data_IF_664343142748
#
_entry.id   IF_664343142748
#
_cell.length_a   1.000
_cell.length_b   1.000
_cell.length_c   1.000
_cell.angle_alpha   90.00
_cell.angle_beta   90.00
_cell.angle_gamma   90.00
#
_symmetry.space_group_name_H-M   'P 1'
#
loop_
_entity.id
_entity.type
_entity.pdbx_description
1 polymer ?
#
# COMPACT_ATOMS: atom_id res chain seq x y z
N UNK A 1 5.81 19.44 -3.90
CA UNK A 1 4.28 18.47 -2.74
C UNK A 1 3.28 18.09 -3.88
N UNK A 2 2.81 16.87 -4.06
CA UNK A 2 1.15 17.36 -4.83
C UNK A 2 0.12 17.93 -4.08
N UNK A 3 -0.15 19.06 -4.71
CA UNK A 3 -1.23 20.38 -4.00
C UNK A 3 -2.00 19.97 -4.88
N UNK A 4 -3.43 18.85 -4.62
CA UNK A 4 -3.95 18.70 -5.67
C UNK A 4 -5.34 19.27 -4.90
N UNK A 5 -6.44 20.26 -5.88
CA UNK A 5 -7.74 20.85 -4.82
C UNK A 5 -8.49 19.83 -5.22
N UNK A 6 -8.71 19.27 -4.20
CA UNK A 6 -9.75 18.29 -3.86
C UNK A 6 -11.24 18.71 -4.05
N UNK A 7 -11.60 19.96 -4.01
CA UNK A 7 -12.87 20.45 -3.89
C UNK A 7 -13.49 20.21 -5.40
N UNK A 8 -12.63 20.03 -6.60
CA UNK A 8 -13.51 19.11 -7.53
C UNK A 8 -13.63 18.31 -7.84
N UNK A 9 -13.02 17.46 -7.07
CA UNK A 9 -13.51 15.84 -6.97
C UNK A 9 -14.57 15.18 -7.27
N UNK A 10 -15.45 14.75 -7.84
CA UNK A 10 -16.94 14.49 -7.05
C UNK A 10 -16.63 13.64 -5.97
N UNK A 11 -17.60 13.45 -4.98
CA UNK A 11 -17.12 12.80 -3.91
C UNK A 11 -18.50 11.19 -3.99
N UNK A 12 -17.42 10.78 -5.18
CA UNK A 12 -18.08 9.34 -5.47
C UNK A 12 -17.27 8.77 -4.11
N UNK A 13 -17.04 7.94 -3.81
CA UNK A 13 -16.63 7.44 -2.62
C UNK A 13 -15.24 7.06 -2.43
N UNK A 14 -15.13 6.19 -3.99
CA UNK A 14 -13.72 5.93 -3.94
C UNK A 14 -12.71 6.75 -4.54
N UNK A 15 -12.80 8.04 -4.81
CA UNK A 15 -11.95 9.12 -4.95
C UNK A 15 -11.15 9.59 -3.69
N UNK A 16 -11.34 9.95 -2.78
CA UNK A 16 -10.63 10.03 -2.08
C UNK A 16 -9.67 8.90 -1.28
N UNK A 17 -9.97 7.73 -1.00
CA UNK A 17 -9.20 6.35 -1.15
C UNK A 17 -8.29 6.39 -1.93
N UNK A 18 -8.34 6.56 -3.25
CA UNK A 18 -7.40 6.40 -4.50
C UNK A 18 -6.39 7.51 -4.18
N UNK A 19 -6.55 8.62 -3.50
CA UNK A 19 -5.92 9.65 -3.65
C UNK A 19 -4.99 9.46 -2.26
N UNK A 20 -5.56 8.87 -1.43
CA UNK A 20 -4.79 8.54 -0.26
C UNK A 20 -3.84 8.19 -0.19
N UNK A 21 -3.90 6.74 -1.06
CA UNK A 21 -3.14 5.47 -1.00
C UNK A 21 -2.17 5.83 -1.96
N UNK A 22 -2.53 7.30 -3.11
CA UNK A 22 -1.23 7.35 -3.65
C UNK A 22 -0.35 8.25 -2.76
N UNK A 23 -0.88 9.24 -2.56
CA UNK A 23 0.06 10.38 -1.72
C UNK A 23 0.74 9.44 -0.21
N UNK A 24 0.02 8.62 0.57
CA UNK A 24 0.82 7.39 1.10
C UNK A 24 1.74 6.69 0.61
N UNK A 25 1.79 6.21 -1.33
CA UNK A 25 2.57 5.45 -1.76
C UNK A 25 3.96 6.77 -2.40
N UNK A 26 3.85 8.01 -2.20
CA UNK A 26 4.47 9.04 -2.66
C UNK A 26 5.26 8.92 -1.13
N UNK A 27 4.87 9.21 -0.33
CA UNK A 27 5.61 9.21 1.21
C UNK A 27 6.73 8.83 1.32
N UNK A 28 5.65 7.12 1.11
CA UNK A 28 6.72 5.90 1.00
C UNK A 28 7.98 6.33 0.10
N UNK A 29 7.86 5.91 -1.01
CA UNK A 29 8.96 6.34 -1.99
C UNK A 29 9.83 7.77 -1.90
N UNK A 30 9.71 8.64 -1.07
CA UNK A 30 10.69 9.51 -0.59
C UNK A 30 11.94 8.95 0.30
N UNK A 31 10.98 7.92 1.59
CA UNK A 31 11.81 7.68 2.24
C UNK A 31 12.70 6.59 1.84
N UNK A 32 12.32 5.73 0.52
CA UNK A 32 12.68 4.64 0.46
C UNK A 32 13.86 5.47 -0.57
N UNK A 33 13.71 6.42 -1.78
CA UNK A 33 14.92 6.98 -2.16
C UNK A 33 16.33 7.87 -1.36
N UNK A 34 15.53 8.15 0.06
CA UNK A 34 16.85 8.77 1.51
C UNK A 34 17.49 8.32 1.56
N UNK A 35 16.53 6.83 1.97
CA UNK A 35 17.31 6.08 2.37
C UNK A 35 18.19 4.97 1.64
N UNK A 36 18.40 4.50 0.40
CA UNK A 36 18.61 4.31 -0.42
C UNK A 36 20.06 5.22 -0.99
N UNK A 37 19.74 6.50 -1.03
CA UNK A 37 20.75 7.38 -1.24
C UNK A 37 21.93 7.23 -0.26
N UNK A 38 21.56 6.82 1.07
CA UNK A 38 22.97 6.76 2.36
C UNK A 38 22.95 5.41 2.41
N UNK A 39 22.96 4.84 1.65
CA UNK A 39 23.11 3.03 1.65
C UNK A 39 22.73 2.31 2.87
N UNK A 40 21.53 2.72 3.14
CA UNK A 40 20.51 2.42 4.14
C UNK A 40 19.33 1.64 3.51
N UNK A 41 19.69 0.85 2.16
CA UNK A 41 18.48 0.28 1.18
C UNK A 41 17.89 -0.54 2.18
N UNK A 42 18.46 -1.68 2.99
CA UNK A 42 17.65 -2.54 3.44
C UNK A 42 16.80 -2.25 4.55
N UNK A 43 17.22 -0.91 5.47
CA UNK A 43 16.20 -0.31 6.70
C UNK A 43 14.94 -0.29 5.83
N UNK A 44 14.81 0.30 4.47
CA UNK A 44 13.96 0.77 3.84
C UNK A 44 12.44 -0.21 3.66
N UNK A 45 12.83 -1.76 4.19
CA UNK A 45 11.88 -2.52 3.48
C UNK A 45 10.64 -2.58 4.41
N UNK A 46 10.26 -1.43 6.03
CA UNK A 46 9.01 -1.49 5.95
C UNK A 46 8.38 -0.56 5.27
N UNK A 47 8.74 0.79 4.56
CA UNK A 47 8.85 1.60 3.21
C UNK A 47 8.10 1.08 2.20
N UNK A 48 9.17 0.09 1.57
CA UNK A 48 9.27 -0.73 0.13
C UNK A 48 7.85 -1.77 0.57
N UNK A 49 7.77 -2.61 1.27
CA UNK A 49 6.16 -3.08 1.88
C UNK A 49 4.96 -2.49 1.55
N UNK A 50 4.93 -1.72 2.19
CA UNK A 50 3.86 -0.40 2.43
C UNK A 50 3.92 -0.24 0.29
N UNK A 51 4.31 0.58 0.20
CA UNK A 51 4.36 1.08 -1.36
C UNK A 51 4.20 0.31 -2.20
N UNK A 52 5.27 -1.03 -2.41
CA UNK A 52 4.56 -2.00 -3.10
C UNK A 52 3.03 -2.92 -2.99
N UNK A 53 2.76 -3.23 -1.38
CA UNK A 53 1.10 -3.16 -1.36
C UNK A 53 -0.05 -2.27 -1.91
N UNK A 54 0.43 -1.17 -2.12
CA UNK A 54 -0.57 0.04 -2.24
C UNK A 54 -0.62 -0.31 -3.69
N UNK A 55 0.77 -0.47 -4.56
CA UNK A 55 0.75 -0.44 -6.15
C UNK A 55 0.25 -1.79 -6.79
N UNK A 56 0.38 -2.48 -6.08
CA UNK A 56 -0.23 -4.35 -5.89
C UNK A 56 -1.64 -4.16 -5.73
N UNK A 57 -2.44 -3.27 -4.99
CA UNK A 57 -3.87 -2.92 -4.65
C UNK A 57 -4.25 -2.24 -5.63
N UNK A 58 -3.88 -0.97 -6.24
CA UNK A 58 -4.26 -0.49 -7.43
C UNK A 58 -4.16 -1.29 -8.12
N UNK A 59 -3.01 -2.06 -8.85
CA UNK A 59 -3.13 -2.92 -9.87
C UNK A 59 -3.92 -3.89 -9.93
N UNK A 60 -4.35 -4.23 -8.90
CA UNK A 60 -5.74 -5.52 -8.90
C UNK A 60 -7.39 -4.95 -9.11
N UNK A 61 -7.04 -3.63 -8.33
CA UNK A 61 -8.51 -3.01 -8.49
C UNK A 61 -8.60 -2.43 -9.71
N UNK A 62 -8.26 -2.72 -10.76
CA UNK A 62 -7.41 -2.10 -11.83
C UNK A 62 -8.37 -2.95 -13.31
N UNK A 63 -7.85 -4.33 -13.00
CA UNK A 63 -8.11 -5.93 -13.24
C UNK A 63 -9.72 -5.82 -12.74
N UNK A 64 -10.31 -5.49 -11.84
CA UNK A 64 -11.86 -5.66 -11.75
C UNK A 64 -13.09 -5.01 -12.48
N UNK A 65 -13.75 -4.92 -12.72
CA UNK A 65 -15.07 -4.56 -13.25
C UNK A 65 -15.27 -3.39 -12.55
N UNK A 66 -15.91 -2.33 -13.28
CA UNK A 66 -15.62 -1.02 -12.70
C UNK A 66 -16.83 -0.99 -11.52
N UNK A 67 -18.13 -2.33 -11.69
CA UNK A 67 -19.30 -2.14 -10.41
C UNK A 67 -18.83 -2.97 -9.19
N UNK A 68 -17.59 -3.72 -9.40
CA UNK A 68 -16.92 -4.22 -8.70
C UNK A 68 -15.82 -3.54 -7.41
N UNK A 69 -15.29 -2.02 -7.63
CA UNK A 69 -14.58 -1.32 -7.46
C UNK A 69 -14.61 -0.86 -5.97
N UNK A 70 -15.49 -0.15 -5.90
CA UNK A 70 -16.44 0.86 -4.66
C UNK A 70 -16.53 -0.45 -3.88
N UNK A 71 -17.22 -1.06 -3.87
CA UNK A 71 -17.53 -2.33 -3.14
C UNK A 71 -16.14 -2.97 -2.54
N UNK A 72 -15.32 -3.47 -2.82
CA UNK A 72 -13.60 -3.37 -2.69
C UNK A 72 -13.26 -2.68 -1.57
N UNK A 73 -13.55 -1.27 -2.24
CA UNK A 73 -12.92 -0.34 -1.37
C UNK A 73 -13.56 0.13 -0.30
N UNK A 74 -14.45 -0.10 -0.26
CA UNK A 74 -15.49 -0.21 1.31
C UNK A 74 -15.51 -1.48 2.20
N UNK A 75 -14.61 -2.70 1.60
CA UNK A 75 -14.34 -3.99 2.22
C UNK A 75 -12.92 -3.53 2.78
N UNK A 76 -11.99 -2.30 2.04
CA UNK A 76 -10.88 -2.21 2.68
C UNK A 76 -11.13 -1.69 4.04
N UNK A 77 -12.36 -0.37 4.29
CA UNK A 77 -12.57 0.12 5.19
C UNK A 77 -13.27 -0.54 6.66
N UNK A 78 -13.67 -1.47 6.00
CA UNK A 78 -14.70 -2.27 7.10
C UNK A 78 -13.72 -3.19 7.55
N UNK A 79 -12.99 -3.53 7.13
CA UNK A 79 -11.56 -4.64 7.19
C UNK A 79 -10.86 -3.69 8.43
N UNK A 80 -10.16 -2.64 7.61
CA UNK A 80 -9.44 -2.26 8.68
C UNK A 80 -10.18 -1.22 10.06
N UNK A 81 -11.54 -1.06 10.20
CA UNK A 81 -12.22 -0.96 11.03
C UNK A 81 -12.23 -2.04 11.88
N UNK A 82 -12.42 -3.15 11.75
CA UNK A 82 -12.64 -4.18 12.66
C UNK A 82 -11.41 -4.09 13.26
N UNK A 83 -10.19 -4.35 12.17
CA UNK A 83 -9.25 -4.86 13.12
C UNK A 83 -8.48 -3.35 14.40
N UNK A 84 -8.97 -2.61 14.00
CA UNK A 84 -8.69 -1.32 15.03
C UNK A 84 -9.72 -1.45 16.12
N UNK A 85 -10.45 -1.43 16.08
CA UNK A 85 -11.40 -1.84 17.12
C UNK A 85 -11.00 -3.02 17.88
N UNK A 86 -11.02 -4.22 17.18
CA UNK A 86 -10.11 -5.27 18.25
C UNK A 86 -8.76 -5.04 18.93
N UNK A 87 -8.13 -4.11 18.05
CA UNK A 87 -6.85 -3.92 19.16
C UNK A 87 -7.45 -3.40 20.13
N UNK A 88 -8.38 -1.68 20.02
CA UNK A 88 -8.69 -1.39 21.21
C UNK A 88 -9.52 -2.21 22.30
N UNK A 89 -10.42 -2.72 21.97
CA UNK A 89 -10.64 -4.05 22.43
C UNK A 89 -9.80 -4.28 23.65
N UNK A 90 -8.59 -4.84 22.75
CA UNK A 90 -7.62 -5.80 23.50
C UNK A 90 -6.94 -4.77 25.18
N UNK A 91 -6.68 -3.71 24.24
CA UNK A 91 -6.18 -2.43 25.12
C UNK A 91 -7.00 -2.08 26.52
N UNK A 92 -8.22 -1.81 26.08
CA UNK A 92 -9.06 -2.09 27.31
C UNK A 92 -9.28 -3.32 28.21
N UNK A 93 -9.11 -4.33 27.67
CA UNK A 93 -9.36 -6.02 28.11
C UNK A 93 -7.73 -6.07 29.04
N UNK A 94 -6.51 -4.84 28.78
CA UNK A 94 -5.33 -4.50 29.27
C UNK A 94 -5.31 -3.57 30.17
N UNK A 95 -6.24 -2.80 30.61
CA UNK A 95 -6.82 -1.83 31.87
C UNK A 95 -6.39 -0.53 30.48
N UNK A 96 -5.85 -0.02 29.82
CA UNK A 96 -5.67 1.12 28.90
C UNK A 96 -7.02 1.69 27.96
N UNK A 97 -7.54 2.57 28.72
CA UNK A 97 -8.71 3.74 28.42
C UNK A 97 -7.95 4.33 27.19
N UNK A 98 -8.31 4.41 25.81
CA UNK A 98 -8.56 5.18 25.00
C UNK A 98 -10.01 6.05 24.33
N UNK A 99 -9.63 6.97 24.40
CA UNK A 99 -10.89 7.95 23.53
C UNK A 99 -10.56 7.81 21.86
N UNK A 100 -11.64 7.44 20.94
CA UNK A 100 -11.11 7.12 19.81
C UNK A 100 -12.49 7.80 18.87
N UNK A 101 -12.09 8.39 17.98
CA UNK A 101 -13.04 8.80 16.88
C UNK A 101 -12.78 8.26 15.51
N UNK A 102 -14.00 7.21 15.76
CA UNK A 102 -13.67 6.10 14.42
C UNK A 102 -15.34 6.65 13.11
N UNK A 103 -15.62 7.88 13.80
CA UNK A 103 -16.92 8.44 12.60
C UNK A 103 -16.77 8.32 11.38
N UNK A 104 -15.87 8.84 11.17
CA UNK A 104 -15.34 9.03 9.35
C UNK A 104 -15.27 7.51 8.98
N UNK A 105 -15.43 6.42 9.75
CA UNK A 105 -15.67 4.99 8.90
C UNK A 105 -16.99 4.86 9.37
N UNK A 106 -17.56 5.36 9.79
CA UNK A 106 -19.07 5.03 10.41
C UNK A 106 -20.04 5.38 8.75
N UNK A 107 -19.73 6.08 8.17
CA UNK A 107 -20.48 6.05 6.83
C UNK A 107 -20.26 5.55 5.74
N UNK A 108 -19.48 4.67 6.13
CA UNK A 108 -19.06 3.52 4.86
C UNK A 108 -19.73 2.06 4.96
N UNK A 109 -21.23 1.98 4.24
CA UNK A 109 -21.59 0.75 4.27
C UNK A 109 -21.76 -0.24 3.46
N UNK A 110 -20.94 -0.94 3.44
CA UNK A 110 -20.58 -2.28 2.65
C UNK A 110 -21.29 -3.33 2.01
N UNK A 111 -21.55 -2.85 0.64
CA UNK A 111 -22.40 -3.83 -0.18
C UNK A 111 -21.84 -4.96 -0.68
N UNK A 112 -20.19 -4.91 -0.26
CA UNK A 112 -19.60 -6.04 -0.69
C UNK A 112 -19.86 -7.50 0.14
N UNK A 113 -20.33 -7.52 1.29
CA UNK A 113 -20.69 -8.27 2.13
C UNK A 113 -21.37 -9.73 1.83
N UNK A 114 -21.85 -9.54 0.36
CA UNK A 114 -22.91 -10.71 -0.38
C UNK A 114 -21.40 -11.52 -1.10
N UNK A 115 -20.47 -11.19 -1.73
CA UNK A 115 -19.31 -11.63 -2.22
C UNK A 115 -18.32 -12.18 -1.41
N UNK A 116 -18.48 -13.81 -1.35
CA UNK A 116 -17.84 -14.81 -0.72
C UNK A 116 -16.25 -14.31 -1.07
N UNK A 117 -15.81 -14.72 -2.49
CA UNK A 117 -14.46 -14.33 -3.01
C UNK A 117 -14.00 -13.21 -2.80
N UNK A 118 -14.38 -12.21 -3.36
CA UNK A 118 -13.81 -10.59 -3.17
C UNK A 118 -13.62 -10.27 -1.74
N UNK A 119 -14.68 -11.30 -0.68
CA UNK A 119 -14.10 -10.70 0.82
C UNK A 119 -12.65 -11.63 1.06
N UNK A 120 -12.62 -12.82 0.28
CA UNK A 120 -11.15 -13.66 0.91
C UNK A 120 -10.03 -12.69 0.21
N UNK A 121 -10.39 -12.16 -1.08
CA UNK A 121 -9.36 -10.99 -1.51
C UNK A 121 -8.93 -10.02 -0.97
N UNK A 122 -9.79 -9.20 -0.23
CA UNK A 122 -9.70 -8.04 0.32
C UNK A 122 -9.08 -8.64 1.95
N UNK A 123 -9.27 -9.92 2.31
CA UNK A 123 -8.53 -10.01 3.52
C UNK A 123 -7.31 -10.44 3.52
N UNK A 124 -6.81 -11.07 2.03
CA UNK A 124 -5.50 -11.19 1.69
C UNK A 124 -4.60 -11.05 0.87
N UNK A 125 -4.08 -10.56 0.46
CA UNK A 125 -2.89 -9.85 -0.22
C UNK A 125 -2.48 -11.34 -1.74
N UNK A 126 -2.57 -12.16 -0.40
CA UNK A 126 -2.29 -13.94 -1.89
C UNK A 126 -3.30 -14.20 -2.35
N UNK A 127 -5.11 -14.12 -1.65
CA UNK A 127 -5.54 -14.29 -2.80
C UNK A 127 -6.22 -13.06 -3.72
N UNK A 128 -5.84 -12.23 -3.07
CA UNK A 128 -5.92 -11.58 -4.58
C UNK A 128 -5.26 -11.67 -5.65
N UNK A 129 -3.62 -12.01 -5.78
CA UNK A 129 -2.28 -12.18 -6.17
C UNK A 129 -2.85 -13.10 -7.05
N UNK A 130 -3.42 -14.28 -6.72
CA UNK A 130 -4.10 -15.93 -7.30
C UNK A 130 -5.09 -14.98 -8.13
N UNK A 131 -5.70 -14.21 -8.11
CA UNK A 131 -6.67 -13.93 -8.49
C UNK A 131 -6.27 -12.97 -9.81
N UNK A 132 -5.31 -12.50 -9.56
CA UNK A 132 -4.94 -11.42 -10.94
C UNK A 132 -3.44 -11.49 -10.90
N UNK A 133 -3.05 -12.74 -12.08
CA UNK A 133 -1.66 -12.95 -12.17
C UNK A 133 -0.94 -12.26 -12.73
N UNK A 134 -0.87 -10.67 -13.24
CA UNK A 134 -0.77 -9.36 -13.62
C UNK A 134 -0.03 -9.05 -12.70
N UNK A 135 -0.17 -9.69 -11.48
CA UNK A 135 0.09 -8.64 -10.24
C UNK A 135 1.02 -9.62 -9.61
N UNK A 136 1.55 -10.62 -9.84
CA UNK A 136 2.90 -11.40 -9.39
C UNK A 136 4.10 -10.87 -9.30
N UNK A 137 4.58 -9.58 -10.02
CA UNK A 137 5.97 -9.75 -9.92
C UNK A 137 5.81 -8.47 -8.72
N UNK A 138 4.57 -7.65 -8.15
CA UNK A 138 4.39 -6.83 -7.30
C UNK A 138 4.26 -7.81 -5.85
N UNK A 139 3.39 -8.96 -6.07
CA UNK A 139 3.32 -9.94 -5.11
C UNK A 139 4.48 -10.53 -4.66
N UNK A 140 5.59 -10.71 -5.70
CA UNK A 140 7.05 -11.36 -5.27
C UNK A 140 7.48 -10.18 -4.53
N UNK A 141 7.54 -8.83 -5.10
CA UNK A 141 8.05 -7.85 -4.08
C UNK A 141 8.17 -7.54 -2.71
N UNK A 142 6.63 -7.58 -2.75
CA UNK A 142 5.62 -7.35 -0.96
C UNK A 142 6.27 -8.20 -0.15
N UNK A 143 6.07 -9.67 -0.76
CA UNK A 143 6.68 -11.37 -0.29
C UNK A 143 8.10 -11.15 0.14
N UNK A 144 8.70 -10.85 -0.27
CA UNK A 144 10.36 -10.67 -0.44
C UNK A 144 10.70 -9.79 1.32
N UNK A 145 10.07 -8.12 0.52
CA UNK A 145 10.12 -6.81 1.93
C UNK A 145 9.69 -7.50 3.33
N UNK A 146 8.37 -8.13 3.10
CA UNK A 146 7.81 -8.33 4.45
C UNK A 146 8.31 -9.34 5.67
N UNK A 147 9.21 -10.39 5.28
CA UNK A 147 10.29 -10.85 5.89
C UNK A 147 11.28 -10.42 7.02
N UNK A 148 11.71 -8.99 6.40
CA UNK A 148 12.41 -8.02 7.04
C UNK A 148 11.58 -6.44 7.70
N UNK A 149 9.94 -6.60 7.43
CA UNK A 149 9.84 -6.06 8.35
C UNK A 149 8.99 -6.09 9.60
N UNK A 150 9.19 -7.22 10.41
CA UNK A 150 8.77 -7.92 12.22
C UNK A 150 10.50 -8.37 12.42
N UNK A 151 10.13 -8.53 13.59
CA UNK A 151 10.98 -9.02 14.53
C UNK A 151 10.93 -10.91 14.48
N UNK A 152 11.42 -10.88 12.91
CA UNK A 152 11.24 -12.52 12.49
C UNK A 152 12.76 -13.51 13.05
N UNK A 153 13.03 -14.59 12.54
CA UNK A 153 13.81 -14.90 12.67
C UNK A 153 14.94 -15.07 11.31
N UNK A 154 14.00 -15.23 10.26
CA UNK A 154 14.43 -14.48 8.67
C UNK A 154 15.44 -13.24 9.08
N UNK A 155 14.73 -12.23 9.82
CA UNK A 155 15.47 -10.88 10.22
C UNK A 155 16.80 -11.35 11.05
N UNK A 156 16.57 -11.95 11.84
CA UNK A 156 17.79 -12.69 12.60
C UNK A 156 18.97 -13.00 11.72
N UNK A 157 18.53 -14.05 11.17
CA UNK A 157 19.04 -14.77 10.11
C UNK A 157 20.36 -13.54 9.44
N UNK A 158 19.14 -12.99 8.74
CA UNK A 158 19.73 -11.88 7.41
C UNK A 158 21.10 -10.78 8.08
N UNK A 159 20.79 -10.39 9.27
CA UNK A 159 21.69 -9.02 9.76
C UNK A 159 22.58 -10.24 10.81
N UNK A 160 22.75 -11.61 11.18
CA UNK A 160 23.86 -11.68 11.42
C UNK A 160 23.83 -13.95 10.95
N UNK A 161 24.51 -13.73 9.38
CA UNK A 161 25.09 -15.00 8.95
C UNK A 161 25.95 -15.86 9.55
N UNK A 162 25.76 -17.20 9.45
CA UNK A 162 27.19 -17.69 10.16
C UNK A 162 28.03 -17.59 8.55
N UNK A 163 29.39 -17.46 9.18
CA UNK A 163 30.31 -17.37 8.03
C UNK A 163 31.29 -17.53 8.19
N UNK A 164 32.32 -17.79 8.07
CA UNK A 164 34.12 -17.78 8.10
C UNK A 164 34.39 -16.91 9.08
N UNK A 165 34.11 -15.90 8.44
CA UNK A 165 35.03 -14.25 8.86
C UNK A 165 33.38 -13.49 9.83
N UNK A 166 32.86 -13.94 10.85
CA UNK A 166 31.70 -13.18 11.39
C UNK A 166 32.04 -12.53 12.48
N UNK A 167 31.68 -11.29 11.60
CA UNK A 167 32.13 -9.87 12.85
C UNK A 167 30.69 -9.16 12.78
N UNK A 168 30.37 -8.76 14.27
CA UNK A 168 29.10 -8.18 14.75
C UNK A 168 28.63 -7.10 14.02
N UNK A 169 27.93 -6.65 13.22
CA UNK A 169 27.40 -5.72 12.64
C UNK A 169 27.90 -5.06 10.99
N UNK A 170 28.15 -6.05 10.52
CA UNK A 170 28.85 -6.24 9.25
C UNK A 170 27.82 -5.99 8.24
N UNK A 171 26.94 -7.29 8.39
CA UNK A 171 26.10 -7.99 7.36
C UNK A 171 24.59 -7.26 7.58
N UNK A 172 24.30 -7.14 6.65
CA UNK A 172 22.88 -6.34 6.30
C UNK A 172 22.04 -7.34 4.84
N UNK A 173 20.76 -7.33 5.59
CA UNK A 173 19.91 -8.31 4.29
C UNK A 173 19.93 -7.81 3.15
N UNK A 174 19.83 -8.86 1.99
CA UNK A 174 19.90 -8.14 0.50
C UNK A 174 18.47 -7.06 0.26
N UNK A 175 18.86 -6.77 -0.62
CA UNK A 175 17.95 -5.69 -1.18
C UNK A 175 17.10 -5.93 -2.31
N UNK A 176 16.18 -6.63 -2.81
CA UNK A 176 15.57 -6.93 -4.33
C UNK A 176 15.61 -5.67 -4.72
N UNK A 177 15.39 -4.68 -4.62
CA UNK A 177 14.87 -3.29 -5.24
C UNK A 177 15.70 -2.11 -4.72
N UNK A 178 17.04 -2.12 -4.58
CA UNK A 178 18.15 -1.36 -4.09
C UNK A 178 18.29 -0.59 -5.31
N UNK A 179 17.97 -0.37 -6.49
CA UNK A 179 17.96 0.15 -7.41
C UNK A 179 16.79 1.34 -7.99
N UNK A 180 17.13 2.80 -7.90
CA UNK A 180 16.04 3.92 -8.12
C UNK A 180 15.33 3.70 -9.73
N UNK A 181 15.63 2.71 -10.46
CA UNK A 181 15.14 2.72 -11.47
C UNK A 181 13.99 2.31 -11.62
N UNK A 182 13.78 0.43 -10.98
CA UNK A 182 12.42 0.03 -10.68
C UNK A 182 11.32 0.60 -9.43
N UNK A 183 12.17 1.42 -8.76
CA UNK A 183 11.16 2.35 -8.03
C UNK A 183 10.69 3.29 -8.48
N UNK A 184 11.24 3.64 -9.33
CA UNK A 184 10.54 4.92 -10.28
C UNK A 184 9.99 4.38 -11.09
N UNK A 185 9.85 3.25 -11.94
CA UNK A 185 8.48 2.97 -12.68
C UNK A 185 7.67 2.51 -11.94
N UNK A 186 7.61 1.45 -11.09
CA UNK A 186 6.41 1.38 -9.88
C UNK A 186 5.84 3.01 -9.32
N UNK A 187 6.77 3.80 -9.17
CA UNK A 187 6.24 5.24 -8.89
C UNK A 187 5.16 5.76 -9.91
N UNK A 188 5.52 5.82 -11.00
CA UNK A 188 4.92 6.10 -12.15
C UNK A 188 3.71 5.20 -12.33
N UNK A 189 3.94 3.97 -12.11
CA UNK A 189 2.36 2.89 -12.35
C UNK A 189 1.60 3.45 -11.32
N UNK A 190 1.81 3.62 -10.14
CA UNK A 190 1.03 4.38 -9.47
C UNK A 190 -0.39 5.25 -9.81
N UNK A 191 1.01 6.14 -10.02
CA UNK A 191 0.24 7.63 -10.52
C UNK A 191 -0.85 7.35 -11.76
N UNK A 192 -0.19 6.54 -12.93
CA UNK A 192 -0.97 5.91 -13.73
C UNK A 192 -2.63 5.14 -13.53
N UNK A 193 -2.21 3.95 -12.56
CA UNK A 193 -3.47 3.35 -11.77
C UNK A 193 -4.51 4.54 -11.59
N UNK A 194 -4.07 5.53 -10.47
CA UNK A 194 -5.26 6.61 -9.79
C UNK A 194 -5.77 7.12 -10.67
N UNK A 195 -5.07 7.60 -11.92
CA UNK A 195 -5.65 8.73 -12.80
C UNK A 195 -6.18 8.07 -13.70
N UNK A 196 -6.46 6.82 -13.76
CA UNK A 196 -7.41 5.32 -14.74
C UNK A 196 -8.50 5.39 -13.96
N UNK A 197 -8.62 5.04 -13.26
CA UNK A 197 -9.26 4.33 -11.75
C UNK A 197 -10.17 5.81 -11.36
N UNK A 198 -9.78 7.04 -11.42
CA UNK A 198 -10.55 7.95 -11.12
C UNK A 198 -11.27 8.66 -11.94
N UNK A 199 -10.78 8.54 -13.63
CA UNK A 199 -11.50 8.69 -14.79
C UNK A 199 -12.22 7.80 -14.63
N UNK A 200 -12.29 6.49 -14.53
CA UNK A 200 -13.22 5.17 -14.76
C UNK A 200 -14.67 5.42 -13.36
N UNK A 201 -14.25 6.41 -12.47
CA UNK A 201 -15.28 6.77 -10.98
C UNK A 201 -15.54 8.45 -11.73
N UNK A 202 -16.08 8.98 -12.95
CA UNK A 202 -16.36 9.76 -13.85
C UNK A 202 -15.31 11.57 -13.67
N UNK A 203 -14.10 10.91 -13.24
CA UNK A 203 -13.27 12.55 -13.07
C UNK A 203 -12.93 12.67 -14.65
N UNK A 204 -12.68 13.76 -14.82
CA UNK A 204 -12.34 14.43 -16.58
C UNK A 204 -11.07 14.21 -16.25
N UNK A 205 -10.83 14.62 -17.56
CA UNK A 205 -9.19 14.62 -17.80
C UNK A 205 -8.12 15.34 -17.15
N UNK A 206 -9.02 16.94 -17.15
CA UNK A 206 -8.43 18.10 -16.46
C UNK A 206 -8.36 18.29 -15.07
N UNK A 207 -8.75 17.14 -13.97
CA UNK A 207 -8.96 17.02 -13.17
C UNK A 207 -7.55 15.77 -12.32
N UNK A 208 -7.42 15.03 -13.70
CA UNK A 208 -6.46 14.26 -13.16
C UNK A 208 -5.11 14.60 -13.61
N UNK A 209 -4.94 15.11 -15.36
CA UNK A 209 -3.81 15.70 -15.35
C UNK A 209 -2.78 16.13 -14.33
N UNK A 210 -2.75 16.65 -13.12
CA UNK A 210 -2.05 17.12 -12.65
C UNK A 210 -1.03 16.14 -11.64
N UNK A 211 -2.02 14.85 -11.77
CA UNK A 211 -1.47 13.33 -10.77
C UNK A 211 -0.03 12.87 -11.94
N UNK A 212 -0.38 12.74 -13.50
CA UNK A 212 0.71 12.17 -14.12
C UNK A 212 1.95 13.34 -13.96
N UNK A 213 1.61 14.23 -13.75
CA UNK A 213 3.00 15.52 -14.14
C UNK A 213 3.79 15.21 -12.61
N UNK A 214 2.65 15.05 -12.03
CA UNK A 214 3.28 14.61 -10.63
C UNK A 214 4.27 13.31 -9.84
N UNK A 215 3.26 12.48 -10.78
CA UNK A 215 4.06 11.16 -11.27
C UNK A 215 5.29 11.03 -11.89
N UNK A 216 5.88 11.86 -12.30
CA UNK A 216 6.66 11.73 -13.72
C UNK A 216 7.96 12.27 -12.76
N UNK A 217 7.19 13.47 -11.73
CA UNK A 217 8.17 14.03 -10.92
C UNK A 217 8.48 13.86 -9.67
N UNK A 218 8.19 12.40 -9.36
CA UNK A 218 8.14 12.04 -7.84
C UNK A 218 9.39 11.08 -7.63
N UNK A 219 10.46 10.94 -8.68
CA UNK A 219 11.86 10.28 -9.18
C UNK A 219 12.59 10.61 -8.52
#
# INVERSE_FOLDING_TARGET
MLALDLSYIPAAYDSPFLIGWMRAAYAQSKVIATLTAQGLAHAAAPNRRAFVEIAFRLLWLRTLDMDKRGPVLEGFIVREKSLTTGFYDTLKEMGYEHDIDLSAMDEVVAEMLADKELRQQVKAVTYAAKAAPITLGLFSAWREETQYTHATGHLAVAYAPKTENDRVGQDVPPTQHGDLNRHRMVTFLVGTLVVELLKDAGLSQKAVEPILFAAWNAA
#
